data_IF_786529206882
#
_entry.id   IF_786529206882
#
_cell.length_a   1.000
_cell.length_b   1.000
_cell.length_c   1.000
_cell.angle_alpha   90.00
_cell.angle_beta   90.00
_cell.angle_gamma   90.00
#
_symmetry.space_group_name_H-M   'P 1'
#
loop_
_entity.id
_entity.type
_entity.pdbx_description
1 polymer ?
#
# COMPACT_ATOMS: atom_id res chain seq x y z
N UNK A 1 -42.11 -25.03 45.09
CA UNK A 1 -40.71 -24.98 44.79
C UNK A 1 -40.83 -25.70 43.48
N UNK A 2 -41.55 -26.44 42.83
CA UNK A 2 -41.15 -27.00 41.27
C UNK A 2 -41.29 -25.30 40.47
N UNK A 3 -42.61 -24.95 40.52
CA UNK A 3 -42.63 -24.04 39.64
C UNK A 3 -40.97 -22.52 39.25
N UNK A 4 -40.34 -22.40 40.32
CA UNK A 4 -39.47 -21.63 40.48
C UNK A 4 -37.90 -22.61 40.15
N UNK A 5 -38.00 -23.67 40.45
CA UNK A 5 -36.93 -24.23 39.09
C UNK A 5 -37.85 -24.29 38.09
N UNK A 6 -38.13 -24.58 37.39
CA UNK A 6 -38.98 -24.50 36.00
C UNK A 6 -38.59 -23.12 35.31
N UNK A 7 -38.96 -21.85 36.34
CA UNK A 7 -38.78 -20.26 35.65
C UNK A 7 -37.11 -20.13 35.76
N UNK A 8 -36.68 -20.73 36.71
CA UNK A 8 -34.98 -20.73 36.37
C UNK A 8 -34.63 -21.14 35.68
N UNK A 9 -34.71 -22.86 34.77
CA UNK A 9 -34.50 -23.19 33.87
C UNK A 9 -34.61 -22.74 32.80
N UNK A 10 -36.11 -22.34 32.59
CA UNK A 10 -36.30 -21.69 31.37
C UNK A 10 -35.40 -19.62 31.02
N UNK A 11 -35.06 -19.38 32.23
CA UNK A 11 -34.27 -18.23 31.95
C UNK A 11 -32.91 -18.61 31.27
N UNK A 12 -32.69 -19.59 31.96
CA UNK A 12 -30.69 -20.01 30.82
C UNK A 12 -31.20 -20.09 29.33
N UNK A 13 -32.52 -20.83 28.95
CA UNK A 13 -32.92 -20.92 27.76
C UNK A 13 -32.54 -19.94 26.66
N UNK A 14 -32.86 -19.01 26.87
CA UNK A 14 -32.85 -17.43 26.30
C UNK A 14 -31.72 -17.37 25.67
N UNK A 15 -30.67 -16.82 26.85
CA UNK A 15 -29.26 -16.16 26.96
C UNK A 15 -28.54 -17.53 26.30
N UNK A 16 -28.88 -18.84 26.45
CA UNK A 16 -27.97 -19.86 25.50
C UNK A 16 -27.98 -20.01 24.35
N UNK A 17 -29.09 -19.82 23.70
CA UNK A 17 -29.83 -19.86 22.54
C UNK A 17 -29.52 -18.45 21.61
N UNK A 18 -29.41 -17.25 22.43
CA UNK A 18 -28.72 -16.30 22.06
C UNK A 18 -27.24 -16.39 21.83
N UNK A 19 -26.33 -16.81 22.61
CA UNK A 19 -24.93 -17.31 22.24
C UNK A 19 -24.92 -18.37 21.28
N UNK A 20 -25.33 -19.02 21.59
CA UNK A 20 -25.47 -20.41 20.02
C UNK A 20 -25.35 -19.38 18.65
N UNK A 21 -26.79 -18.75 18.79
CA UNK A 21 -27.61 -18.03 17.71
C UNK A 21 -26.00 -16.52 17.01
N UNK A 22 -25.23 -15.86 18.25
CA UNK A 22 -24.02 -15.27 17.78
C UNK A 22 -23.39 -15.79 17.25
N UNK A 23 -22.81 -17.35 17.84
CA UNK A 23 -21.61 -18.09 18.08
C UNK A 23 -21.95 -19.10 16.18
N UNK A 24 -22.93 -18.92 15.76
CA UNK A 24 -23.32 -19.98 14.72
C UNK A 24 -22.37 -18.69 13.33
N UNK A 25 -21.48 -19.21 12.67
CA UNK A 25 -20.77 -18.71 11.55
C UNK A 25 -22.27 -18.13 10.50
N UNK A 26 -22.35 -16.66 10.21
CA UNK A 26 -23.63 -16.68 9.62
C UNK A 26 -23.00 -16.45 7.98
N UNK A 27 -23.12 -17.30 7.42
CA UNK A 27 -22.83 -17.54 6.03
C UNK A 27 -22.71 -16.30 5.49
N UNK A 28 -22.55 -15.93 3.90
CA UNK A 28 -22.34 -14.77 3.61
C UNK A 28 -23.44 -13.85 3.31
N UNK A 29 -23.36 -12.50 4.17
CA UNK A 29 -24.53 -11.99 3.94
C UNK A 29 -25.01 -11.19 2.91
N UNK A 30 -25.42 -12.44 1.99
CA UNK A 30 -26.60 -11.40 1.01
C UNK A 30 -26.93 -10.88 1.08
N UNK A 31 -27.24 -9.80 0.13
CA UNK A 31 -28.27 -8.47 0.00
C UNK A 31 -28.56 -7.78 0.72
N UNK A 32 -27.31 -7.04 0.18
CA UNK A 32 -27.18 -5.45 0.71
C UNK A 32 -25.90 -5.50 1.77
N UNK A 33 -26.77 -6.30 2.89
CA UNK A 33 -25.71 -6.34 3.96
C UNK A 33 -24.27 -7.32 3.50
N UNK A 34 -23.75 -7.52 2.78
CA UNK A 34 -22.78 -7.78 2.26
C UNK A 34 -21.57 -7.14 3.05
N UNK A 35 -22.06 -5.51 3.10
CA UNK A 35 -20.84 -4.47 3.11
C UNK A 35 -20.26 -4.62 4.64
N UNK A 36 -20.82 -5.32 5.45
CA UNK A 36 -20.83 -5.55 6.51
C UNK A 36 -20.03 -6.77 6.58
N UNK A 37 -19.82 -7.80 6.35
CA UNK A 37 -19.05 -8.60 6.24
C UNK A 37 -18.03 -8.55 6.72
N UNK A 38 -17.14 -9.09 7.81
CA UNK A 38 -15.65 -9.18 7.80
C UNK A 38 -14.79 -9.93 7.25
N UNK A 39 -15.28 -10.53 6.15
CA UNK A 39 -14.09 -10.32 5.25
C UNK A 39 -15.04 -10.63 3.40
N UNK A 40 -14.05 -9.51 2.86
CA UNK A 40 -14.99 -9.17 1.70
C UNK A 40 -15.97 -8.50 1.24
N UNK A 41 -16.15 -7.96 2.50
CA UNK A 41 -16.88 -6.30 3.29
C UNK A 41 -16.04 -4.92 2.96
N UNK A 42 -16.62 -3.83 3.33
CA UNK A 42 -15.91 -2.68 3.63
C UNK A 42 -15.07 -2.71 4.71
N UNK A 43 -15.07 -3.45 6.01
CA UNK A 43 -13.67 -3.56 6.61
C UNK A 43 -13.09 -5.22 6.08
N UNK A 44 -12.65 -5.59 5.01
CA UNK A 44 -11.90 -5.77 4.61
C UNK A 44 -10.76 -5.17 3.77
N UNK A 45 -9.79 -5.19 4.56
CA UNK A 45 -8.64 -3.96 4.31
C UNK A 45 -7.84 -4.48 3.06
N UNK A 46 -8.05 -5.46 2.20
CA UNK A 46 -7.06 -6.21 1.05
C UNK A 46 -6.71 -7.00 1.43
N UNK A 47 -6.73 -8.01 2.67
CA UNK A 47 -5.85 -9.11 2.47
C UNK A 47 -5.54 -9.69 1.30
N UNK A 48 -3.89 -10.04 0.95
CA UNK A 48 -3.85 -10.12 -0.42
C UNK A 48 -4.85 -11.72 -0.46
N UNK A 49 -5.16 -11.28 -1.77
CA UNK A 49 -5.55 -12.24 -2.30
C UNK A 49 -5.14 -13.47 -2.36
N UNK A 50 -5.14 -14.85 -2.05
CA UNK A 50 -4.40 -15.66 -2.01
C UNK A 50 -3.93 -16.43 -3.42
N UNK A 51 -3.11 -16.58 -3.66
CA UNK A 51 -2.34 -17.00 -4.82
C UNK A 51 -1.54 -16.73 -5.73
N UNK A 52 -0.80 -17.44 -6.43
CA UNK A 52 0.55 -16.73 -7.31
C UNK A 52 0.44 -16.02 -8.38
N UNK A 53 0.88 -14.82 -8.72
CA UNK A 53 0.66 -14.01 -9.71
C UNK A 53 1.69 -13.75 -10.08
N UNK A 54 2.08 -13.96 -11.44
CA UNK A 54 3.32 -13.50 -12.46
C UNK A 54 3.14 -12.36 -13.38
N UNK A 55 3.90 -11.31 -12.90
CA UNK A 55 3.81 -9.92 -13.57
C UNK A 55 4.65 -9.72 -14.22
N UNK A 56 4.85 -9.09 -15.31
CA UNK A 56 5.71 -8.65 -16.30
C UNK A 56 5.99 -7.38 -16.38
N UNK A 57 7.30 -7.22 -15.65
CA UNK A 57 7.51 -5.24 -15.49
C UNK A 57 8.51 -5.16 -16.82
N UNK A 58 8.66 -4.34 -17.49
CA UNK A 58 9.68 -4.25 -18.68
C UNK A 58 10.56 -3.26 -17.88
N UNK A 59 11.91 -4.04 -17.81
CA UNK A 59 13.11 -3.47 -17.29
C UNK A 59 13.42 -4.41 -16.48
N UNK A 60 13.07 -5.04 -15.94
CA UNK A 60 13.74 -6.32 -15.48
C UNK A 60 14.77 -7.03 -16.04
N UNK A 61 16.35 -7.16 -15.67
CA UNK A 61 17.32 -7.72 -16.15
C UNK A 61 16.67 -9.34 -16.05
N UNK A 62 16.39 -9.85 -14.60
CA UNK A 62 16.20 -11.22 -14.15
C UNK A 62 14.77 -11.08 -13.61
N UNK A 63 14.65 -12.69 -12.96
CA UNK A 63 13.52 -12.56 -12.56
C UNK A 63 13.30 -12.50 -11.04
N UNK A 64 11.83 -11.41 -10.38
CA UNK A 64 12.14 -11.41 -9.20
C UNK A 64 11.21 -11.90 -8.08
N UNK A 65 10.88 -12.07 -7.10
CA UNK A 65 10.23 -12.98 -6.31
C UNK A 65 9.61 -12.14 -5.24
N UNK A 66 8.59 -11.96 -5.20
CA UNK A 66 7.94 -11.25 -4.01
C UNK A 66 7.29 -11.76 -3.26
N UNK A 67 7.69 -12.24 -1.73
CA UNK A 67 6.52 -12.79 -0.92
C UNK A 67 5.85 -11.95 -0.07
N UNK A 68 4.60 -11.74 -0.28
CA UNK A 68 3.58 -10.99 0.78
C UNK A 68 3.60 -12.07 2.02
N UNK A 69 3.53 -12.09 3.21
CA UNK A 69 3.63 -12.20 4.29
C UNK A 69 1.72 -12.10 4.60
N UNK A 70 1.55 -12.78 5.90
CA UNK A 70 0.45 -12.92 6.62
C UNK A 70 0.24 -11.45 7.18
N UNK A 71 0.91 -10.41 7.67
CA UNK A 71 0.75 -9.12 7.57
C UNK A 71 0.64 -8.35 6.24
N UNK A 72 0.27 -9.36 5.16
CA UNK A 72 1.05 -8.00 3.98
C UNK A 72 1.82 -7.10 4.13
N UNK A 73 3.25 -7.73 4.34
CA UNK A 73 4.52 -7.08 4.10
C UNK A 73 4.95 -7.65 2.87
N UNK A 74 5.36 -7.01 2.14
CA UNK A 74 6.37 -7.72 0.74
C UNK A 74 7.57 -7.68 1.16
N UNK A 75 7.96 -9.14 0.75
CA UNK A 75 9.71 -9.50 1.14
C UNK A 75 10.21 -10.04 -0.47
N UNK A 76 11.01 -8.95 -0.94
CA UNK A 76 11.39 -9.13 -2.54
C UNK A 76 12.65 -9.98 -2.34
N UNK A 77 12.61 -10.73 -3.39
CA UNK A 77 13.88 -11.12 -3.43
C UNK A 77 14.39 -11.62 -5.18
N UNK A 78 15.70 -10.97 -5.35
CA UNK A 78 16.09 -10.42 -6.81
C UNK A 78 17.56 -10.65 -6.95
N UNK A 79 18.13 -10.72 -8.22
CA UNK A 79 19.50 -11.04 -8.57
C UNK A 79 20.54 -9.68 -8.37
N UNK A 80 19.95 -8.95 -8.32
CA UNK A 80 20.69 -7.30 -8.73
C UNK A 80 19.67 -6.42 -7.75
N UNK A 81 20.62 -5.49 -7.31
CA UNK A 81 19.45 -4.07 -7.43
C UNK A 81 18.95 -3.44 -7.42
N UNK A 82 18.96 -3.39 -8.87
CA UNK A 82 18.28 -3.19 -9.97
C UNK A 82 16.44 -3.03 -10.18
N UNK A 83 16.61 -4.56 -10.19
CA UNK A 83 15.86 -5.35 -9.79
C UNK A 83 15.24 -5.41 -8.97
N UNK A 84 15.57 -5.37 -7.68
CA UNK A 84 15.38 -4.83 -6.52
C UNK A 84 14.52 -3.63 -6.01
N UNK A 85 15.32 -2.85 -6.53
CA UNK A 85 14.79 -1.08 -7.04
C UNK A 85 13.53 -1.14 -7.95
N UNK A 86 13.71 -1.58 -8.69
CA UNK A 86 12.35 -1.88 -9.94
C UNK A 86 11.30 -2.50 -8.93
N UNK A 87 10.99 -3.40 -8.22
CA UNK A 87 10.13 -4.39 -7.84
C UNK A 87 9.65 -3.83 -6.53
N UNK A 88 10.57 -2.89 -5.77
CA UNK A 88 9.95 -2.16 -4.74
C UNK A 88 9.15 -0.44 -5.50
N UNK A 89 9.81 -0.11 -6.60
CA UNK A 89 9.18 0.75 -6.96
C UNK A 89 7.74 0.44 -7.25
N UNK A 90 7.36 -0.86 -7.92
CA UNK A 90 6.31 -1.57 -8.43
C UNK A 90 4.80 -1.94 -6.99
N UNK A 91 5.82 -1.99 -5.98
CA UNK A 91 4.80 -2.75 -4.68
C UNK A 91 4.86 -1.40 -4.03
N UNK A 92 5.39 -0.18 -4.43
CA UNK A 92 4.82 1.38 -3.63
C UNK A 92 4.07 1.64 -4.24
N UNK A 93 3.76 1.77 -5.75
CA UNK A 93 3.01 2.07 -6.26
C UNK A 93 1.51 1.28 -5.86
N UNK A 94 2.07 0.15 -6.02
CA UNK A 94 0.40 -1.11 -5.99
C UNK A 94 -0.32 -0.65 -4.94
N UNK A 95 0.47 -0.49 -3.36
CA UNK A 95 -0.49 -0.09 -2.09
C UNK A 95 -0.29 1.01 -1.36
N UNK A 96 1.16 2.11 -2.32
CA UNK A 96 0.78 3.32 -1.38
C UNK A 96 0.63 4.64 -2.93
N UNK A 97 0.25 4.40 -4.25
CA UNK A 97 0.01 5.41 -5.33
C UNK A 97 -0.14 6.96 -4.66
N UNK A 98 -1.16 7.17 -3.86
CA UNK A 98 -2.15 7.57 -3.54
C UNK A 98 -0.89 8.82 -2.62
N UNK A 99 -0.56 8.15 -1.65
CA UNK A 99 0.27 8.71 -0.61
C UNK A 99 1.82 9.11 -1.21
N UNK A 100 2.44 8.10 -2.07
CA UNK A 100 3.30 8.61 -3.10
C UNK A 100 3.50 10.05 -3.53
N UNK A 101 2.51 9.82 -4.28
CA UNK A 101 1.87 10.96 -5.10
C UNK A 101 1.39 12.22 -4.38
N UNK A 102 0.72 12.38 -3.69
CA UNK A 102 0.68 13.19 -2.64
C UNK A 102 1.60 13.92 -1.77
N UNK A 103 2.36 13.08 -1.71
CA UNK A 103 3.86 13.47 -0.67
C UNK A 103 5.06 13.90 -1.56
N UNK A 104 5.31 13.78 -3.18
CA UNK A 104 5.74 14.11 -4.01
C UNK A 104 5.08 15.66 -4.15
N UNK A 105 4.16 15.81 -4.04
CA UNK A 105 3.15 16.80 -4.13
C UNK A 105 3.67 18.17 -3.22
N UNK A 106 3.58 17.87 -2.38
CA UNK A 106 3.52 18.49 -0.87
C UNK A 106 5.28 18.48 -0.88
N UNK A 107 6.14 17.98 -1.25
CA UNK A 107 7.29 18.20 -1.47
C UNK A 107 8.09 19.27 -2.65
N UNK A 108 7.01 19.49 -3.82
CA UNK A 108 7.08 19.78 -4.72
C UNK A 108 6.70 21.31 -4.63
N UNK A 109 5.45 21.56 -3.59
CA UNK A 109 4.56 22.53 -3.19
C UNK A 109 4.10 22.78 -4.47
N UNK A 110 3.11 21.79 -4.90
CA UNK A 110 2.30 21.85 -5.55
C UNK A 110 0.57 20.91 -5.70
N UNK A 111 0.57 20.96 -4.58
CA UNK A 111 -0.75 20.09 -3.61
C UNK A 111 -1.89 21.14 -3.86
N UNK A 112 -1.68 22.34 -3.75
CA UNK A 112 -3.09 23.22 -4.39
C UNK A 112 -3.57 22.46 -5.79
N UNK A 113 -2.53 22.13 -6.64
CA UNK A 113 -3.07 21.58 -7.98
C UNK A 113 -4.57 20.01 -8.24
N UNK A 114 -4.14 19.40 -6.84
CA UNK A 114 -4.43 18.51 -6.48
C UNK A 114 -6.22 18.71 -5.64
N UNK A 115 -5.55 19.59 -4.31
CA UNK A 115 -6.89 19.68 -3.52
C UNK A 115 -6.79 21.45 -3.96
N UNK A 116 -6.91 22.04 -4.54
CA UNK A 116 -6.86 23.22 -4.54
C UNK A 116 -6.74 24.73 -3.66
N UNK A 117 -7.13 25.68 -3.82
CA UNK A 117 -6.11 26.98 -3.12
C UNK A 117 -6.15 27.03 -1.91
N UNK A 118 -7.05 26.26 -1.02
CA UNK A 118 -6.83 26.43 0.53
C UNK A 118 -5.16 25.61 0.97
N UNK A 119 -4.44 25.02 0.44
CA UNK A 119 -3.06 24.51 0.16
C UNK A 119 -1.83 25.47 -0.25
N UNK A 120 -2.43 26.59 -0.74
CA UNK A 120 -1.42 27.46 -1.76
C UNK A 120 -0.31 28.07 0.01
N UNK A 121 -1.07 27.97 0.96
CA UNK A 121 -0.02 28.72 2.28
C UNK A 121 1.33 27.25 2.20
N UNK A 122 0.82 26.27 2.28
CA UNK A 122 1.93 25.18 2.31
C UNK A 122 2.76 25.03 0.75
N UNK A 123 1.97 25.38 -0.15
CA UNK A 123 3.10 25.33 -1.20
C UNK A 123 3.79 26.12 -1.66
N UNK A 124 3.56 28.01 -1.02
CA UNK A 124 4.48 28.85 -0.72
C UNK A 124 5.59 28.40 0.20
N UNK A 125 5.03 27.44 1.34
CA UNK A 125 6.52 27.28 2.23
C UNK A 125 7.39 26.03 1.75
N UNK A 126 6.81 24.99 1.22
CA UNK A 126 7.17 24.23 1.09
C UNK A 126 8.37 24.50 -0.58
N UNK A 127 8.02 25.58 -1.47
CA UNK A 127 8.93 26.40 -2.15
C UNK A 127 9.81 27.08 -1.81
N UNK A 128 9.66 27.55 -0.50
CA UNK A 128 10.44 28.65 0.31
C UNK A 128 11.68 28.02 1.12
N UNK A 129 11.68 26.97 1.39
CA UNK A 129 12.60 25.80 1.97
C UNK A 129 13.48 25.35 0.73
N UNK A 130 12.47 25.01 -0.22
CA UNK A 130 13.23 24.48 -1.71
C UNK A 130 13.80 23.22 -1.78
N UNK A 131 12.80 22.04 -1.09
CA UNK A 131 13.09 20.99 -1.81
C UNK A 131 13.37 20.13 -2.60
N UNK A 132 12.80 20.91 -3.38
CA UNK A 132 12.62 20.45 -5.35
C UNK A 132 13.81 20.64 -5.65
N UNK A 133 14.06 22.20 -5.63
CA UNK A 133 15.59 22.74 -5.74
C UNK A 133 16.36 21.76 -5.55
N UNK A 134 16.56 21.48 -4.42
CA UNK A 134 17.51 20.88 -3.57
C UNK A 134 17.77 19.03 -4.36
N UNK A 135 16.64 18.94 -4.66
CA UNK A 135 16.41 17.54 -5.17
C UNK A 135 16.68 17.93 -6.54
N UNK A 136 16.76 18.89 -7.42
CA UNK A 136 16.89 18.75 -8.20
C UNK A 136 18.43 18.91 -8.67
N UNK A 137 18.98 20.12 -7.36
CA UNK A 137 20.57 20.05 -7.80
C UNK A 137 21.32 18.60 -7.19
N UNK A 138 21.02 18.13 -6.35
CA UNK A 138 21.17 16.35 -6.17
C UNK A 138 21.25 15.65 -7.30
N UNK A 139 20.12 15.43 -8.21
CA UNK A 139 20.10 15.14 -9.04
C UNK A 139 21.46 14.49 -10.14
N UNK A 140 20.90 16.09 -10.68
CA UNK A 140 22.15 17.14 -11.19
C UNK A 140 23.26 16.70 -10.86
N UNK A 141 24.02 16.70 -9.82
CA UNK A 141 25.32 15.94 -9.57
C UNK A 141 25.19 14.53 -9.25
N UNK A 142 24.39 14.12 -9.38
CA UNK A 142 24.62 12.27 -9.90
C UNK A 142 24.93 12.23 -11.11
N UNK A 143 24.14 12.48 -11.61
CA UNK A 143 24.22 12.44 -13.56
C UNK A 143 25.23 12.78 -13.99
N UNK A 144 26.06 14.33 -13.19
CA UNK A 144 27.28 14.69 -14.23
C UNK A 144 28.44 13.79 -13.51
N UNK A 145 28.61 12.84 -12.12
CA UNK A 145 29.14 12.04 -11.69
C UNK A 145 29.46 10.77 -11.91
N UNK A 146 28.44 10.53 -12.11
CA UNK A 146 28.08 8.71 -12.17
C UNK A 146 29.10 7.81 -13.29
N UNK A 147 29.42 8.69 -14.67
CA UNK A 147 30.57 8.23 -15.63
C UNK A 147 31.76 8.33 -14.83
N UNK A 148 32.18 8.68 -14.09
CA UNK A 148 33.77 8.81 -12.86
C UNK A 148 33.39 8.22 -11.59
N UNK A 149 32.05 7.83 -11.16
CA UNK A 149 31.79 7.29 -9.50
C UNK A 149 31.07 6.16 -9.63
N UNK A 150 31.58 5.25 -9.73
CA UNK A 150 30.78 3.69 -9.50
C UNK A 150 29.85 3.94 -8.34
N UNK A 151 29.89 4.30 -7.34
CA UNK A 151 28.78 4.36 -6.40
C UNK A 151 27.66 5.24 -6.59
N UNK A 152 28.17 6.73 -7.06
CA UNK A 152 26.96 7.21 -7.36
C UNK A 152 26.16 6.93 -8.62
N UNK A 153 27.09 5.67 -9.56
CA UNK A 153 26.44 5.48 -10.72
C UNK A 153 25.06 4.41 -10.12
N UNK A 154 25.69 3.50 -9.35
CA UNK A 154 24.86 2.47 -8.79
C UNK A 154 23.38 3.08 -8.21
N UNK A 155 23.39 4.09 -7.38
CA UNK A 155 22.76 4.94 -6.37
C UNK A 155 22.13 5.75 -7.52
N UNK A 156 22.42 6.09 -8.65
CA UNK A 156 21.47 7.21 -9.59
C UNK A 156 20.35 5.71 -10.14
N UNK A 157 21.17 4.73 -10.87
CA UNK A 157 20.27 3.27 -11.53
C UNK A 157 19.34 3.04 -10.55
N UNK A 158 19.62 2.77 -8.88
CA UNK A 158 18.51 2.08 -8.32
C UNK A 158 17.72 3.43 -7.88
N UNK A 159 17.38 4.10 -7.85
CA UNK A 159 16.40 5.74 -7.89
C UNK A 159 15.86 5.61 -9.28
N UNK A 160 16.23 5.42 -10.77
CA UNK A 160 15.84 5.03 -11.38
C UNK A 160 14.83 4.03 -12.08
N UNK A 161 15.35 3.10 -11.42
CA UNK A 161 14.44 1.64 -11.33
C UNK A 161 13.35 2.13 -10.69
N UNK A 162 13.78 1.90 -9.34
CA UNK A 162 12.40 2.53 -8.37
C UNK A 162 11.64 3.36 -8.93
N UNK A 163 11.97 4.48 -9.97
CA UNK A 163 10.95 5.51 -10.91
C UNK A 163 10.04 4.57 -11.80
N UNK A 164 10.96 3.44 -12.23
CA UNK A 164 10.58 3.19 -13.53
C UNK A 164 9.10 1.91 -13.10
N UNK A 165 9.72 1.07 -12.49
CA UNK A 165 9.51 0.10 -11.88
C UNK A 165 7.60 0.53 -11.10
N UNK A 166 7.49 1.40 -10.55
CA UNK A 166 6.14 3.14 -10.04
C UNK A 166 5.69 3.19 -11.13
N UNK A 167 6.49 3.48 -12.16
CA UNK A 167 5.80 4.11 -13.38
C UNK A 167 4.80 2.57 -14.45
N UNK A 168 5.43 1.73 -13.99
CA UNK A 168 4.93 0.41 -14.90
C UNK A 168 3.75 0.17 -14.19
N UNK A 169 3.41 0.17 -12.90
CA UNK A 169 1.77 0.00 -12.50
C UNK A 169 1.10 1.23 -12.80
N UNK A 170 1.76 2.48 -12.78
CA UNK A 170 0.74 3.74 -13.17
C UNK A 170 0.32 3.42 -14.49
N UNK A 171 1.11 2.67 -15.29
CA UNK A 171 0.92 2.27 -16.91
C UNK A 171 0.09 0.82 -17.41
N UNK A 172 0.21 0.27 -16.37
CA UNK A 172 -0.95 -1.08 -16.37
C UNK A 172 -2.57 -0.88 -15.97
#
# INVERSE_FOLDING_TARGET
>A
MKRKVVNLALSFIGPIALIVILSMPIGPLTGGLGIIQPVGGIFDNGAPEPGDQTITLTGLDAEVEVIIDHLGIPHIYAESTHDAMMALGYMHAKDRLFQVVMQNAFAAGRVSEIVGGYAASSDMFYRAIGLARSAQDTLDWYEANAALNPEAAEALDGVNALVEGANVFINS
#
